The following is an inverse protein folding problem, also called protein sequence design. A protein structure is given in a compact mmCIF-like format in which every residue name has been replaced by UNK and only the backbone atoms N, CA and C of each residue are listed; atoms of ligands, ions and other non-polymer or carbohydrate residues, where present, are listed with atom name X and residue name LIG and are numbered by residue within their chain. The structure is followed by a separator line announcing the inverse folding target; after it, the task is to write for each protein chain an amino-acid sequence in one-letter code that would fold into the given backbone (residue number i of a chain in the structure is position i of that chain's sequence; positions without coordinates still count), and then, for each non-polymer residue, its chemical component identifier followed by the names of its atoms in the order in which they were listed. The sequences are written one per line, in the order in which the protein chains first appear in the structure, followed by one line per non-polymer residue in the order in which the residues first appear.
data_IF_586970391934
#
_entry.id   IF_586970391934
#
_cell.length_a   1.000
_cell.length_b   1.000
_cell.length_c   1.000
_cell.angle_alpha   90.00
_cell.angle_beta   90.00
_cell.angle_gamma   90.00
#
_symmetry.space_group_name_H-M   'P 1'
#
loop_
_entity.id
_entity.type
_entity.pdbx_description
1 polymer ?
#
# COMPACT_ATOMS: atom_id res chain seq x y z
N UNK A 1 13.03 -8.86 16.59
CA UNK A 1 13.85 -7.99 17.21
C UNK A 1 12.37 -8.03 18.47
N UNK A 2 11.71 -7.79 18.18
CA UNK A 2 10.72 -7.53 19.78
C UNK A 2 10.00 -9.22 20.17
N UNK A 3 10.35 -10.12 19.50
CA UNK A 3 10.53 -11.56 19.93
C UNK A 3 11.70 -12.08 20.95
N UNK A 4 12.79 -11.86 20.18
CA UNK A 4 14.29 -11.91 20.75
C UNK A 4 14.07 -11.57 22.13
N UNK A 5 14.01 -9.99 21.82
CA UNK A 5 14.08 -9.57 23.25
C UNK A 5 12.87 -10.30 24.34
N UNK A 6 11.80 -10.39 24.57
CA UNK A 6 11.02 -11.14 24.89
C UNK A 6 11.29 -12.21 25.55
N UNK A 7 11.75 -13.08 24.54
CA UNK A 7 12.60 -14.32 25.23
C UNK A 7 14.07 -14.37 25.72
N UNK A 8 14.51 -12.90 25.89
CA UNK A 8 15.96 -12.74 26.15
C UNK A 8 16.79 -13.96 25.41
N UNK A 9 16.65 -14.14 24.26
CA UNK A 9 17.51 -15.00 22.92
C UNK A 9 18.24 -14.15 22.09
N UNK A 10 19.20 -14.08 21.77
CA UNK A 10 20.24 -13.79 20.55
C UNK A 10 19.53 -13.66 19.21
N UNK A 11 19.21 -12.79 18.22
CA UNK A 11 18.52 -12.99 17.28
C UNK A 11 18.60 -14.08 16.27
N UNK A 12 20.04 -14.44 16.12
CA UNK A 12 20.41 -15.74 15.36
C UNK A 12 20.25 -17.12 16.09
N UNK A 13 20.04 -17.42 17.35
CA UNK A 13 19.45 -18.44 17.88
C UNK A 13 17.85 -18.80 17.91
N UNK A 14 17.28 -17.51 17.72
CA UNK A 14 16.09 -17.30 17.96
C UNK A 14 15.89 -17.80 16.13
N UNK A 15 16.70 -17.23 15.08
CA UNK A 15 16.38 -18.07 13.69
C UNK A 15 16.88 -19.35 13.46
N UNK A 16 17.57 -19.76 14.32
CA UNK A 16 18.60 -21.39 14.28
C UNK A 16 17.08 -22.35 14.40
N UNK A 17 16.75 -22.00 16.04
CA UNK A 17 15.61 -22.65 16.58
C UNK A 17 14.50 -22.86 15.17
N UNK A 18 14.18 -21.74 14.73
CA UNK A 18 13.04 -21.63 13.49
C UNK A 18 13.62 -22.46 12.53
N UNK A 19 14.74 -22.64 12.43
CA UNK A 19 14.99 -23.05 11.05
C UNK A 19 15.27 -25.02 11.21
N UNK A 20 15.63 -25.24 12.68
CA UNK A 20 15.54 -26.48 13.34
C UNK A 20 13.96 -27.12 13.29
N UNK A 21 13.14 -25.97 14.25
CA UNK A 21 11.73 -26.41 13.86
C UNK A 21 10.64 -26.27 12.33
N UNK A 22 11.51 -25.77 11.59
CA UNK A 22 10.74 -26.18 10.46
C UNK A 22 9.95 -24.90 9.96
N UNK A 23 9.77 -24.69 10.79
CA UNK A 23 9.24 -22.20 11.31
C UNK A 23 10.05 -21.46 9.98
N UNK A 24 10.74 -21.70 9.00
CA UNK A 24 11.44 -20.99 8.47
C UNK A 24 11.05 -21.54 6.95
N UNK A 25 9.87 -21.56 6.54
CA UNK A 25 9.36 -21.81 5.29
C UNK A 25 9.46 -20.55 4.13
N UNK A 26 10.64 -20.58 3.59
CA UNK A 26 10.80 -19.82 2.27
C UNK A 26 10.43 -20.25 1.18
N UNK A 27 9.54 -21.05 1.23
CA UNK A 27 8.59 -22.08 -0.16
C UNK A 27 9.97 -22.68 -0.70
N UNK A 28 9.57 -22.84 -1.90
CA UNK A 28 10.20 -23.18 -2.94
C UNK A 28 10.73 -22.05 -3.69
N UNK A 29 11.68 -22.06 -4.28
CA UNK A 29 12.40 -20.97 -5.40
C UNK A 29 11.48 -21.42 -6.20
N UNK A 30 10.64 -20.70 -7.34
CA UNK A 30 10.30 -21.03 -8.52
C UNK A 30 11.41 -21.04 -9.70
N UNK A 31 11.28 -22.06 -10.41
CA UNK A 31 12.70 -22.04 -11.82
C UNK A 31 12.01 -21.54 -12.76
N UNK A 32 12.35 -20.56 -12.78
CA UNK A 32 12.29 -19.29 -13.94
C UNK A 32 13.21 -19.21 -14.74
N UNK A 33 13.25 -18.78 -15.81
CA UNK A 33 14.51 -18.48 -16.78
C UNK A 33 14.62 -17.01 -16.69
N UNK A 34 15.80 -16.82 -16.86
CA UNK A 34 16.17 -15.30 -16.74
C UNK A 34 15.02 -14.33 -18.12
N UNK A 35 15.09 -14.78 -19.26
CA UNK A 35 14.06 -14.17 -19.98
C UNK A 35 12.66 -14.14 -19.57
N UNK A 36 12.39 -15.09 -19.04
CA UNK A 36 11.00 -14.77 -18.26
C UNK A 36 10.90 -13.89 -17.02
N UNK A 37 12.06 -13.77 -16.58
CA UNK A 37 12.01 -12.74 -15.47
C UNK A 37 12.41 -11.74 -15.54
N UNK A 38 13.07 -10.99 -17.15
CA UNK A 38 13.33 -9.97 -17.20
C UNK A 38 11.83 -9.48 -18.55
N UNK A 39 11.66 -10.29 -18.64
CA UNK A 39 9.92 -9.69 -19.41
C UNK A 39 9.04 -9.55 -18.32
N UNK A 40 8.84 -10.24 -16.84
CA UNK A 40 8.07 -10.11 -15.81
C UNK A 40 8.43 -8.51 -14.83
N UNK A 41 9.78 -8.52 -14.83
CA UNK A 41 10.16 -7.29 -14.60
C UNK A 41 9.81 -5.94 -15.30
N UNK A 42 10.06 -6.61 -16.71
CA UNK A 42 9.70 -4.96 -18.07
C UNK A 42 8.11 -5.05 -17.47
N UNK A 43 7.37 -6.06 -17.58
CA UNK A 43 6.02 -5.64 -17.91
C UNK A 43 5.32 -4.91 -16.17
N UNK A 44 6.04 -4.91 -15.01
CA UNK A 44 5.92 -4.26 -13.97
C UNK A 44 6.62 -2.91 -13.94
N UNK A 45 7.33 -2.68 -14.85
CA UNK A 45 7.97 -1.33 -14.70
C UNK A 45 7.36 -0.14 -15.80
N UNK A 46 7.17 -1.28 -16.53
CA UNK A 46 5.81 -0.61 -17.63
C UNK A 46 4.32 0.77 -16.87
N UNK A 47 4.02 -0.73 -16.10
CA UNK A 47 2.93 -0.44 -14.67
C UNK A 47 3.44 0.20 -13.82
N UNK A 48 4.38 0.83 -13.56
CA UNK A 48 4.46 0.88 -12.31
C UNK A 48 5.94 1.57 -12.78
N UNK A 49 6.51 2.47 -13.53
CA UNK A 49 7.83 3.14 -13.65
C UNK A 49 8.65 3.60 -12.15
N UNK A 50 9.55 3.12 -12.73
CA UNK A 50 10.75 3.54 -11.21
C UNK A 50 10.56 2.29 -9.91
N UNK A 51 10.00 1.64 -9.99
CA UNK A 51 10.07 0.17 -9.36
C UNK A 51 11.38 0.18 -8.75
N UNK A 52 11.63 -0.13 -7.54
CA UNK A 52 12.97 -0.59 -7.08
C UNK A 52 12.52 -2.47 -6.70
N UNK A 53 13.59 -2.60 -6.23
CA UNK A 53 13.74 -4.28 -5.61
C UNK A 53 12.49 -4.93 -5.05
N UNK A 54 12.02 -3.88 -3.79
CA UNK A 54 11.14 -4.20 -3.52
C UNK A 54 9.87 -4.69 -4.14
N UNK A 55 9.23 -3.42 -5.05
CA UNK A 55 8.41 -3.19 -5.55
C UNK A 55 7.78 -4.83 -6.96
N UNK A 56 8.95 -5.26 -7.35
CA UNK A 56 9.21 -6.27 -8.45
C UNK A 56 9.11 -7.41 -7.45
N UNK A 57 10.04 -7.49 -6.43
CA UNK A 57 9.62 -8.52 -5.37
C UNK A 57 8.47 -8.96 -5.09
N UNK A 58 7.74 -8.01 -4.93
CA UNK A 58 6.11 -8.01 -4.24
C UNK A 58 5.39 -8.26 -5.54
N UNK A 59 5.58 -7.79 -6.59
CA UNK A 59 4.60 -8.22 -8.21
C UNK A 59 4.84 -9.90 -8.35
N UNK A 60 6.22 -10.38 -8.01
CA UNK A 60 6.57 -11.49 -8.82
C UNK A 60 6.26 -12.33 -7.77
N UNK A 61 5.72 -12.79 -6.28
CA UNK A 61 5.36 -12.90 -4.88
C UNK A 61 3.58 -13.34 -5.50
N UNK A 62 2.94 -11.82 -5.70
CA UNK A 62 1.58 -11.87 -5.91
C UNK A 62 1.48 -12.84 -7.25
N UNK A 63 2.15 -12.99 -8.18
CA UNK A 63 2.21 -14.13 -9.30
C UNK A 63 2.02 -14.82 -8.75
N UNK A 64 2.82 -14.98 -7.46
CA UNK A 64 2.96 -16.96 -7.27
C UNK A 64 4.70 -17.35 -7.65
N UNK A 65 5.45 -15.99 -8.12
CA UNK A 65 6.49 -16.44 -8.53
C UNK A 65 7.68 -15.73 -7.34
N UNK A 66 8.40 -17.01 -6.50
CA UNK A 66 9.55 -16.56 -5.66
C UNK A 66 10.73 -16.50 -6.62
N UNK A 67 11.41 -15.67 -6.59
CA UNK A 67 12.87 -15.39 -7.08
C UNK A 67 14.05 -15.44 -5.53
N UNK A 68 15.05 -15.55 -5.89
CA UNK A 68 15.96 -15.09 -5.10
C UNK A 68 16.43 -13.51 -5.09
N UNK A 69 16.60 -12.68 -3.86
CA UNK A 69 16.33 -11.45 -3.86
C UNK A 69 17.61 -11.23 -4.53
N UNK A 70 19.11 -12.03 -4.71
CA UNK A 70 19.76 -11.49 -5.23
C UNK A 70 19.82 -11.50 -7.03
N UNK A 71 19.03 -12.22 -7.34
CA UNK A 71 18.66 -12.46 -8.82
C UNK A 71 17.82 -11.46 -9.50
N UNK A 72 16.71 -11.18 -8.43
CA UNK A 72 15.69 -9.80 -8.57
C UNK A 72 17.04 -8.74 -8.83
N UNK A 73 17.44 -8.60 -8.16
CA UNK A 73 18.88 -7.33 -8.18
C UNK A 73 19.25 -6.90 -9.13
N UNK A 74 20.12 -8.24 -9.64
CA UNK A 74 20.90 -8.64 -10.80
C UNK A 74 20.44 -7.96 -12.24
N UNK A 75 19.10 -8.54 -12.47
CA UNK A 75 18.03 -8.80 -13.26
C UNK A 75 17.35 -6.86 -13.84
N UNK A 76 17.40 -6.70 -12.34
CA UNK A 76 16.66 -5.19 -12.47
C UNK A 76 18.11 -4.08 -12.73
N UNK A 77 19.17 -4.14 -12.25
CA UNK A 77 20.09 -3.55 -12.87
C UNK A 77 20.51 -3.68 -14.53
N UNK A 78 20.31 -4.80 -14.82
CA UNK A 78 20.47 -4.90 -16.48
C UNK A 78 19.53 -4.09 -16.95
N UNK A 79 18.28 -4.08 -16.56
CA UNK A 79 17.14 -3.54 -17.33
C UNK A 79 16.85 -2.39 -16.98
N UNK A 80 17.11 -2.01 -15.83
CA UNK A 80 16.79 -0.43 -15.57
C UNK A 80 18.11 0.14 -14.64
N UNK A 81 19.19 0.31 -15.68
CA UNK A 81 20.10 0.86 -15.26
C UNK A 81 20.24 2.65 -14.73
N UNK A 82 19.44 3.35 -15.34
CA UNK A 82 18.67 4.37 -15.44
C UNK A 82 18.51 4.76 -13.98
N UNK A 83 17.33 4.16 -14.08
CA UNK A 83 16.41 4.39 -12.71
C UNK A 83 16.99 3.87 -11.61
N UNK A 84 17.72 3.14 -11.27
CA UNK A 84 18.79 2.59 -10.29
C UNK A 84 19.70 3.95 -9.47
N UNK A 85 19.82 4.42 -10.69
CA UNK A 85 20.90 5.74 -10.49
C UNK A 85 19.77 6.77 -9.78
N UNK A 86 19.26 6.80 -10.45
CA UNK A 86 18.13 8.01 -10.19
C UNK A 86 16.98 7.74 -8.50
N UNK A 87 17.19 6.49 -7.84
CA UNK A 87 16.45 6.11 -6.96
C UNK A 87 17.64 6.06 -5.57
N UNK A 88 19.32 6.12 -6.14
CA UNK A 88 19.92 5.98 -5.55
C UNK A 88 20.28 7.54 -5.08
N UNK A 89 19.98 8.70 -5.38
CA UNK A 89 20.19 9.95 -5.43
C UNK A 89 18.77 10.44 -4.37
N UNK A 90 18.28 10.13 -4.66
CA UNK A 90 17.03 10.56 -3.38
C UNK A 90 17.06 10.05 -2.37
N UNK A 91 17.62 10.35 -1.58
CA UNK A 91 17.86 9.92 -0.02
C UNK A 91 16.59 10.51 0.83
N UNK A 92 16.09 9.41 1.06
CA UNK A 92 14.79 9.65 1.88
C UNK A 92 15.43 9.98 3.37
N UNK A 93 14.71 11.21 3.70
CA UNK A 93 15.10 11.97 4.80
C UNK A 93 14.00 11.52 5.77
N UNK A 94 14.69 9.92 6.51
CA UNK A 94 13.98 9.29 7.98
C UNK A 94 12.86 10.37 8.80
N UNK A 95 11.95 11.08 9.09
CA UNK A 95 11.65 11.71 9.70
C UNK A 95 11.62 10.52 11.37
N UNK A 96 11.53 10.64 12.57
CA UNK A 96 11.33 10.09 13.50
C UNK A 96 9.76 9.76 14.54
N UNK A 97 9.28 8.58 13.86
CA UNK A 97 8.37 8.11 14.87
C UNK A 97 8.00 7.07 15.25
N UNK A 98 7.71 6.63 16.37
CA UNK A 98 7.21 6.15 17.50
C UNK A 98 5.92 5.57 18.03
N UNK A 99 5.67 4.31 17.38
CA UNK A 99 4.42 3.70 18.33
C UNK A 99 5.51 2.21 18.66
N UNK A 100 4.89 1.78 19.55
CA UNK A 100 5.47 0.88 20.31
C UNK A 100 5.31 -0.45 20.57
N UNK A 101 3.61 -1.17 20.09
CA UNK A 101 3.03 -1.52 19.60
C UNK A 101 2.30 -1.57 18.01
N UNK A 102 1.43 -3.07 18.05
CA UNK A 102 1.04 -2.81 16.66
C UNK A 102 -0.99 -2.65 17.33
N UNK A 103 -1.55 -1.81 16.56
CA UNK A 103 -3.32 -1.91 17.09
C UNK A 103 -2.75 -0.60 18.26
N UNK A 104 -2.00 -0.27 18.57
CA UNK A 104 -1.84 1.22 19.60
C UNK A 104 -2.52 2.43 18.82
N UNK A 105 -2.13 2.81 17.52
CA UNK A 105 -2.51 3.95 16.91
C UNK A 105 -2.71 3.74 15.29
N UNK A 106 -4.34 4.01 15.18
CA UNK A 106 -4.76 3.73 13.55
C UNK A 106 -4.36 5.65 13.03
N UNK A 107 -4.02 5.49 11.97
CA UNK A 107 -3.81 6.77 11.45
C UNK A 107 -4.89 6.64 10.26
N UNK A 108 -5.39 7.57 10.32
CA UNK A 108 -7.22 7.21 9.41
C UNK A 108 -7.00 8.48 8.24
N UNK A 109 -7.62 8.91 7.41
CA UNK A 109 -7.66 9.87 6.33
C UNK A 109 -8.43 9.47 5.80
N UNK A 110 -9.22 10.48 4.80
CA UNK A 110 -9.43 10.71 3.34
C UNK A 110 -8.61 11.01 2.24
N UNK A 111 -8.59 10.65 0.93
CA UNK A 111 -7.80 11.32 0.10
C UNK A 111 -9.05 11.38 -1.40
N UNK A 112 -8.77 13.13 -1.82
CA UNK A 112 -9.37 13.68 -2.69
C UNK A 112 -9.10 13.63 -3.91
N UNK A 113 -7.88 12.98 -4.23
CA UNK A 113 -7.27 13.56 -5.68
C UNK A 113 -7.79 13.23 -6.79
N UNK A 114 -9.14 11.92 -6.70
CA UNK A 114 -10.13 12.10 -7.78
C UNK A 114 -11.01 12.58 -7.69
N UNK A 115 -11.99 13.48 -6.65
CA UNK A 115 -13.11 14.00 -6.38
C UNK A 115 -13.38 14.52 -7.18
N UNK A 116 -12.53 15.73 -8.29
CA UNK A 116 -13.45 15.72 -9.84
C UNK A 116 -14.16 14.63 -10.31
N UNK A 117 -14.18 13.58 -10.14
CA UNK A 117 -15.04 13.08 -10.62
C UNK A 117 -16.22 11.97 -10.05
N UNK A 118 -16.26 12.76 -8.67
CA UNK A 118 -17.11 11.99 -7.95
C UNK A 118 -16.25 10.71 -6.78
N UNK A 119 -14.95 10.64 -6.68
CA UNK A 119 -14.70 9.40 -6.20
C UNK A 119 -13.31 9.79 -5.11
N UNK A 120 -13.69 8.97 -3.86
CA UNK A 120 -12.61 9.81 -2.54
C UNK A 120 -12.19 7.73 -1.90
N UNK A 121 -10.74 8.41 -1.93
CA UNK A 121 -10.36 6.84 -1.43
C UNK A 121 -10.30 7.30 0.33
N UNK A 122 -10.89 6.65 1.40
CA UNK A 122 -11.02 6.32 2.85
C UNK A 122 -9.94 5.43 2.82
N UNK A 123 -9.05 5.71 3.82
CA UNK A 123 -7.43 4.54 4.31
C UNK A 123 -7.73 4.69 6.11
N UNK A 124 -6.91 3.62 6.02
CA UNK A 124 -6.49 3.21 7.56
C UNK A 124 -5.38 2.63 7.44
N UNK A 125 -4.34 3.40 8.60
CA UNK A 125 -2.84 2.45 8.83
C UNK A 125 -2.62 2.49 10.22
N UNK A 126 -2.07 1.19 10.56
CA UNK A 126 -1.69 1.08 11.72
C UNK A 126 -0.35 1.47 11.73
N UNK A 127 0.04 2.53 13.18
CA UNK A 127 1.59 3.28 13.41
C UNK A 127 2.48 2.59 13.18
N UNK A 128 2.81 1.65 14.17
CA UNK A 128 3.91 0.36 14.26
C UNK A 128 4.01 -0.36 13.09
N UNK A 129 3.04 -1.29 12.90
CA UNK A 129 3.42 -2.52 11.96
C UNK A 129 3.32 -1.84 10.49
N UNK A 130 2.78 -0.40 9.97
CA UNK A 130 2.13 0.15 8.67
C UNK A 130 1.47 -0.77 8.01
N UNK A 131 0.86 -1.75 8.68
CA UNK A 131 -0.75 -2.36 8.13
C UNK A 131 -1.38 -1.74 7.28
N UNK A 132 -2.22 -1.82 6.68
CA UNK A 132 -3.37 -0.85 5.86
C UNK A 132 -4.16 -1.64 6.51
N UNK A 133 -5.20 -1.09 7.30
CA UNK A 133 -6.48 -1.72 8.04
C UNK A 133 -7.91 -1.57 7.16
N UNK A 134 -7.71 -0.57 6.25
CA UNK A 134 -8.63 -0.44 5.48
C UNK A 134 -8.24 0.57 4.42
N UNK A 135 -8.50 -0.21 2.61
CA UNK A 135 -8.28 1.26 1.91
C UNK A 135 -9.70 0.64 0.58
N UNK A 136 -10.09 1.88 0.73
CA UNK A 136 -11.30 1.85 -0.55
C UNK A 136 -11.68 3.14 -0.95
N UNK A 137 -12.27 2.67 -2.24
CA UNK A 137 -12.56 3.82 -3.37
C UNK A 137 -14.13 3.99 -2.64
N UNK A 138 -14.71 4.99 -2.58
CA UNK A 138 -16.17 5.28 -2.20
C UNK A 138 -16.45 6.42 -3.51
N UNK A 139 -17.74 6.83 -3.86
CA UNK A 139 -18.51 7.77 -4.44
C UNK A 139 -18.71 9.01 -3.33
N UNK A 140 -18.73 8.69 -1.98
CA UNK A 140 -18.75 9.62 -0.77
C UNK A 140 -18.31 10.40 0.26
N UNK A 141 -17.87 10.90 0.58
CA UNK A 141 -17.04 11.25 2.15
C UNK A 141 -18.19 11.52 3.05
N UNK A 142 -19.19 10.63 3.29
CA UNK A 142 -19.80 10.17 5.06
C UNK A 142 -19.05 10.01 5.39
N UNK A 143 -19.59 10.36 7.16
CA UNK A 143 -19.00 9.92 8.27
C UNK A 143 -19.33 8.74 8.35
N UNK A 144 -21.06 8.11 8.05
CA UNK A 144 -20.97 6.50 8.29
C UNK A 144 -20.56 6.04 7.39
N UNK A 145 -20.02 6.23 6.15
CA UNK A 145 -19.45 5.33 5.22
C UNK A 145 -18.00 5.31 6.37
N UNK A 146 -17.25 6.47 6.58
CA UNK A 146 -15.94 6.02 7.01
C UNK A 146 -15.75 5.50 8.54
N UNK A 147 -17.22 5.56 9.22
CA UNK A 147 -17.75 4.46 10.37
C UNK A 147 -17.27 2.90 9.90
N UNK A 148 -18.48 2.85 8.79
CA UNK A 148 -19.02 1.45 8.65
C UNK A 148 -17.64 0.80 8.22
N UNK A 149 -16.78 1.60 7.40
CA UNK A 149 -15.24 0.86 6.75
C UNK A 149 -14.03 0.44 8.13
N UNK A 150 -14.34 1.51 9.10
CA UNK A 150 -13.36 1.51 10.00
C UNK A 150 -13.93 0.28 11.09
N UNK A 151 -15.01 0.08 11.07
CA UNK A 151 -15.52 -1.21 12.15
C UNK A 151 -15.55 -2.15 11.73
N UNK A 152 -15.59 -2.20 9.80
CA UNK A 152 -15.00 -3.46 9.37
C UNK A 152 -13.73 -3.99 9.11
N UNK A 153 -12.81 -3.15 9.55
CA UNK A 153 -11.52 -3.30 10.07
C UNK A 153 -11.21 -3.47 11.37
N UNK A 154 -12.17 -3.10 12.22
CA UNK A 154 -11.81 -3.47 13.79
C UNK A 154 -12.60 -4.78 13.98
N UNK A 155 -13.79 -5.38 13.20
CA UNK A 155 -13.96 -6.57 13.20
C UNK A 155 -12.56 -7.50 12.57
N UNK A 156 -11.82 -7.23 11.89
CA UNK A 156 -10.93 -8.40 11.41
C UNK A 156 -9.34 -8.18 12.70
N UNK A 157 -9.15 -6.94 13.10
CA UNK A 157 -7.63 -6.31 13.46
C UNK A 157 -7.98 -6.27 14.84
N UNK A 158 -9.31 -6.41 15.23
CA UNK A 158 -9.55 -5.99 16.67
C UNK A 158 -9.43 -4.33 16.90
N UNK A 159 -10.21 -3.96 17.70
CA UNK A 159 -9.94 -2.20 18.06
C UNK A 159 -9.02 -1.56 18.28
N UNK A 160 -8.48 -0.70 17.62
CA UNK A 160 -7.26 0.22 18.50
C UNK A 160 -7.54 0.90 19.62
N UNK A 161 -6.10 0.98 20.33
CA UNK A 161 -6.24 1.75 21.66
C UNK A 161 -6.85 3.19 21.14
N UNK A 162 -5.56 4.08 19.91
CA UNK A 162 -6.13 5.24 19.71
C UNK A 162 -5.89 5.46 18.14
N UNK A 163 -7.16 6.19 17.77
CA UNK A 163 -7.18 6.68 16.36
C UNK A 163 -6.92 8.12 16.48
N UNK A 164 -6.23 8.23 14.95
CA UNK A 164 -5.74 9.68 14.70
C UNK A 164 -6.24 10.30 13.17
N UNK A 165 -6.69 11.07 13.35
CA UNK A 165 -7.35 12.00 12.09
C UNK A 165 -7.33 13.32 11.99
N UNK A 166 -7.84 14.17 11.38
CA UNK A 166 -8.10 15.26 11.12
C UNK A 166 -8.94 16.02 11.67
N UNK A 167 -9.68 17.13 11.60
CA UNK A 167 -10.92 17.59 12.22
C UNK A 167 -12.05 17.47 11.22
N UNK A 168 -11.89 16.30 10.16
CA UNK A 168 -12.70 16.55 9.11
C UNK A 168 -14.44 15.33 9.68
N UNK A 169 -15.07 16.38 8.90
CA UNK A 169 -16.82 15.91 9.27
C UNK A 169 -16.81 14.49 8.85
N UNK A 170 -16.20 14.09 8.38
CA UNK A 170 -16.45 12.43 7.87
C UNK A 170 -15.50 11.64 8.96
N UNK A 171 -14.86 12.33 9.99
CA UNK A 171 -14.31 11.57 10.96
C UNK A 171 -14.92 11.93 12.22
N UNK A 172 -15.99 12.37 12.21
CA UNK A 172 -16.61 12.75 13.24
C UNK A 172 -17.40 10.97 13.95
N UNK A 173 -18.47 10.32 13.26
CA UNK A 173 -18.85 9.04 13.52
C UNK A 173 -17.95 8.40 14.58
N UNK A 174 -16.47 8.13 13.61
CA UNK A 174 -15.33 7.41 13.95
C UNK A 174 -14.59 8.05 15.43
N UNK A 175 -14.62 8.86 15.66
CA UNK A 175 -14.38 9.88 16.78
C UNK A 175 -15.44 9.47 18.25
N UNK A 176 -16.77 9.71 17.64
CA UNK A 176 -17.79 8.81 18.76
C UNK A 176 -17.82 7.65 19.00
N UNK A 177 -17.56 6.87 18.02
CA UNK A 177 -17.58 5.33 18.33
C UNK A 177 -16.34 5.45 19.10
N UNK A 178 -14.60 5.82 19.05
CA UNK A 178 -14.20 5.86 19.76
C UNK A 178 -13.48 5.89 21.05
N UNK A 179 -14.49 7.23 21.45
CA UNK A 179 -14.72 7.90 22.83
C UNK A 179 -15.80 6.59 23.37
N UNK A 180 -16.52 6.20 22.63
CA UNK A 180 -17.77 5.11 23.62
C UNK A 180 -16.88 3.82 24.19
N UNK A 181 -16.53 3.46 22.95
CA UNK A 181 -15.85 2.09 23.14
C UNK A 181 -14.28 1.92 24.24
N UNK A 182 -13.57 3.30 24.18
CA UNK A 182 -12.21 3.61 24.98
C UNK A 182 -12.18 4.03 26.00
N UNK A 183 -13.46 5.33 26.18
CA UNK A 183 -13.60 6.73 26.77
C UNK A 183 -13.43 7.63 26.48
N UNK A 184 -13.44 8.55 27.12
CA UNK A 184 -13.43 10.08 27.15
C UNK A 184 -12.03 10.66 27.62
N UNK A 185 -11.32 11.82 27.22
CA UNK A 185 -10.02 12.13 27.74
C UNK A 185 -9.08 11.06 27.81
N UNK A 186 -8.95 9.69 27.03
CA UNK A 186 -8.03 9.21 27.03
C UNK A 186 -7.04 9.52 25.49
N UNK A 187 -7.37 10.20 25.16
CA UNK A 187 -6.72 10.57 23.58
C UNK A 187 -7.70 9.18 22.31
N UNK A 188 -8.72 8.58 22.87
CA UNK A 188 -9.07 7.90 22.08
C UNK A 188 -9.63 8.12 20.55
N UNK A 189 -9.53 9.28 20.40
CA UNK A 189 -9.31 10.09 18.83
C UNK A 189 -8.58 11.25 19.00
N UNK A 190 -7.15 11.00 18.66
CA UNK A 190 -6.71 12.44 18.27
C UNK A 190 -6.78 12.97 17.01
N UNK A 191 -7.20 14.32 17.53
CA UNK A 191 -7.31 15.40 16.08
C UNK A 191 -5.91 15.77 15.92
N UNK A 192 -5.10 16.17 14.49
CA UNK A 192 -3.98 16.68 14.30
C UNK A 192 -4.25 17.13 13.45
N UNK A 193 -3.09 17.95 13.01
CA UNK A 193 -2.87 18.81 11.77
C UNK A 193 -2.27 17.27 10.50
N UNK A 194 -2.20 17.11 9.19
CA UNK A 194 -1.92 16.30 8.25
C UNK A 194 -0.43 15.90 8.26
N UNK A 195 0.43 17.08 9.20
CA UNK A 195 1.57 16.96 9.66
C UNK A 195 2.33 15.54 10.35
N UNK A 196 0.79 15.29 11.50
CA UNK A 196 0.75 13.86 12.22
C UNK A 196 0.79 13.11 12.05
N UNK A 197 -0.09 13.05 10.60
CA UNK A 197 -0.62 11.76 10.15
C UNK A 197 0.41 10.89 9.51
N UNK A 198 1.24 11.01 9.38
CA UNK A 198 2.68 10.95 8.67
C UNK A 198 2.44 9.45 8.52
N UNK A 199 1.49 8.50 8.43
CA UNK A 199 1.83 6.94 8.31
C UNK A 199 1.06 7.08 7.11
N UNK A 200 -0.04 7.68 7.00
CA UNK A 200 -1.38 7.70 6.08
C UNK A 200 -0.74 9.00 4.93
N UNK A 201 -0.16 9.87 5.53
CA UNK A 201 -0.12 10.57 4.33
C UNK A 201 1.31 9.68 3.16
N UNK A 202 1.75 8.81 3.62
CA UNK A 202 3.15 8.16 3.54
C UNK A 202 2.22 6.76 2.44
N UNK A 203 1.43 6.16 2.85
CA UNK A 203 0.75 5.70 2.11
C UNK A 203 -0.31 6.39 1.00
N UNK A 204 -0.76 7.38 1.51
CA UNK A 204 -1.26 8.51 -0.04
C UNK A 204 -0.29 8.96 -0.99
N UNK A 205 0.81 9.14 -0.65
CA UNK A 205 1.66 9.70 -2.06
C UNK A 205 2.25 8.45 -2.54
N UNK A 206 1.89 6.83 -2.39
CA UNK A 206 2.35 5.64 -2.68
C UNK A 206 0.94 5.73 -3.51
N UNK A 207 -0.12 5.89 -3.31
CA UNK A 207 -1.90 5.35 -3.71
C UNK A 207 -1.55 6.48 -4.91
N UNK A 208 -1.32 7.63 -4.61
CA UNK A 208 -1.39 8.75 -6.00
C UNK A 208 -0.65 8.40 -7.13
N UNK A 209 1.03 7.84 -6.49
CA UNK A 209 2.08 7.30 -7.37
C UNK A 209 1.32 6.61 -8.43
N UNK A 210 1.08 5.44 -8.33
CA UNK A 210 0.73 4.03 -8.60
C UNK A 210 -0.83 3.69 -8.92
N UNK A 211 -2.01 4.53 -8.57
CA UNK A 211 -3.34 4.26 -8.98
C UNK A 211 -3.92 5.84 -9.24
N UNK A 212 -4.08 7.07 -8.62
CA UNK A 212 -4.76 8.14 -8.63
C UNK A 212 -4.24 8.67 -9.80
N UNK A 213 -2.77 8.40 -10.27
CA UNK A 213 -2.39 9.05 -11.25
C UNK A 213 -2.80 8.37 -12.76
N UNK A 214 -2.46 7.17 -12.89
CA UNK A 214 -3.47 6.20 -14.02
C UNK A 214 -4.71 6.50 -14.19
N UNK A 215 -5.75 6.79 -12.77
CA UNK A 215 -6.69 6.99 -13.03
C UNK A 215 -7.17 8.51 -13.53
N UNK A 216 -6.54 9.50 -13.22
CA UNK A 216 -6.36 10.49 -13.76
C UNK A 216 -6.55 10.93 -14.93
N UNK A 217 -5.63 10.60 -15.28
CA UNK A 217 -4.80 10.21 -16.57
C UNK A 217 -6.63 9.78 -17.59
N UNK A 218 -6.21 8.59 -17.47
CA UNK A 218 -7.64 8.15 -17.86
C UNK A 218 -9.15 8.64 -18.16
N UNK A 219 -9.17 9.51 -16.82
CA UNK A 219 -10.25 10.15 -16.89
C UNK A 219 -10.70 11.54 -17.88
N UNK A 220 -9.23 12.45 -17.63
CA UNK A 220 -9.10 12.98 -18.40
C UNK A 220 -9.07 13.05 -19.44
N UNK A 221 -8.55 12.08 -20.53
CA UNK A 221 -8.68 11.06 -21.75
C UNK A 221 -10.25 11.21 -21.94
N UNK A 222 -11.07 10.69 -20.98
CA UNK A 222 -12.27 10.58 -21.30
C UNK A 222 -13.25 11.64 -21.65
N UNK A 223 -12.75 12.44 -20.75
CA UNK A 223 -13.28 14.31 -20.70
C UNK A 223 -12.86 15.14 -21.87
N UNK A 224 -11.72 14.66 -22.45
CA UNK A 224 -11.51 15.50 -23.54
C UNK A 224 -11.94 15.06 -24.77
N UNK A 225 -12.29 13.49 -24.35
CA UNK A 225 -12.53 12.96 -25.46
C UNK A 225 -14.53 13.24 -25.76
N UNK A 226 -15.14 13.68 -25.12
CA UNK A 226 -16.92 14.22 -24.97
C UNK A 226 -16.76 15.32 -25.40
N UNK A 227 -15.53 16.18 -25.06
CA UNK A 227 -15.79 17.67 -25.76
C UNK A 227 -15.57 17.53 -26.98
N UNK A 228 -14.83 16.77 -27.99
CA UNK A 228 -14.03 16.77 -28.78
C UNK A 228 -15.03 16.02 -29.92
N UNK A 229 -16.18 15.33 -29.69
CA UNK A 229 -17.37 14.92 -30.67
C UNK A 229 -16.91 13.59 -31.65
N UNK A 230 -15.33 13.49 -31.32
CA UNK A 230 -15.08 12.04 -32.21
C UNK A 230 -15.81 11.09 -31.98
N UNK A 231 -16.08 9.75 -32.12
CA UNK A 231 -16.21 8.57 -31.41
C UNK A 231 -14.62 7.65 -31.35
N UNK A 232 -15.11 6.95 -30.57
CA UNK A 232 -13.63 6.17 -29.92
C UNK A 232 -13.29 5.50 -31.03
N UNK A 233 -11.84 5.32 -31.45
CA UNK A 233 -11.17 4.58 -31.67
C UNK A 233 -11.77 2.98 -31.29
N UNK A 234 -12.16 2.24 -32.44
CA UNK A 234 -12.94 0.89 -32.03
C UNK A 234 -11.21 0.07 -31.86
N UNK A 235 -10.50 0.14 -30.40
CA UNK A 235 -9.71 -0.60 -30.48
C UNK A 235 -10.46 -2.38 -30.30
N UNK A 236 -9.67 -1.99 -31.50
CA UNK A 236 -9.75 -3.87 -32.23
C UNK A 236 -9.41 -4.91 -31.41
N UNK A 237 -10.60 -5.82 -30.49
CA UNK A 237 -10.44 -6.53 -29.90
C UNK A 237 -9.62 -7.56 -29.99
N UNK A 238 -8.50 -7.64 -30.75
CA UNK A 238 -8.01 -8.68 -31.49
C UNK A 238 -6.58 -8.86 -30.70
N UNK A 239 -6.68 -8.74 -29.34
CA UNK A 239 -5.11 -9.00 -28.85
C UNK A 239 -5.31 -10.36 -27.98
N UNK A 240 -6.45 -11.58 -28.28
CA UNK A 240 -6.63 -12.36 -27.44
C UNK A 240 -7.25 -13.51 -28.32
N UNK A 241 -7.04 -13.80 -29.52
CA UNK A 241 -6.71 -14.41 -30.16
C UNK A 241 -5.58 -15.40 -30.63
N UNK A 242 -4.89 -16.12 -30.11
CA UNK A 242 -3.92 -17.16 -29.98
C UNK A 242 -4.42 -17.91 -31.37
N UNK A 243 -3.06 -18.41 -32.80
CA UNK A 243 -3.39 -19.34 -33.54
C UNK A 243 -3.63 -20.18 -33.19
N UNK A 244 -4.66 -21.24 -32.90
CA UNK A 244 -4.88 -22.61 -32.88
C UNK A 244 -4.45 -23.10 -34.70
N UNK A 245 -3.65 -23.76 -34.89
CA UNK A 245 -2.86 -24.62 -35.55
C UNK A 245 -1.07 -24.36 -36.31
#
# INVERSE_FOLDING_TARGET
MAISRMLSVNIRTLYNHRRQLGLVDYGTFTNISNDDLDRHITEVLQQTPGSGETYITGSLRGRGIRVPRWRVRERLRIIDPVGRVLRGRRAIQRRVYNVSVPNQLWHIDTNHKLNPWGFVFHGGVDGYSRCITYLRCCTDNRASTALQLFQNAVDLFGLPQHVRGDAGSENIDVARFMIENRGANRGSFMVGCSVHNQRIERLWAELNRVVSAYFKDLFLFMENFKDNGKPLPTATLDCWNAPTS
#
